data_IF_231886815334
#
_entry.id   IF_231886815334
#
_cell.length_a   1.000
_cell.length_b   1.000
_cell.length_c   1.000
_cell.angle_alpha   90.00
_cell.angle_beta   90.00
_cell.angle_gamma   90.00
#
_symmetry.space_group_name_H-M   'P 1'
#
loop_
_entity.id
_entity.type
_entity.pdbx_description
1 polymer ?
#
# COMPACT_ATOMS: atom_id res chain seq x y z
N UNK A 1 13.53 -64.23 7.20
CA UNK A 1 14.67 -63.76 5.70
C UNK A 1 14.18 -63.88 4.63
N UNK A 2 13.86 -63.32 3.92
CA UNK A 2 14.02 -63.44 2.79
C UNK A 2 13.21 -62.20 1.85
N UNK A 3 14.08 -61.27 1.02
CA UNK A 3 13.79 -60.13 0.60
C UNK A 3 12.49 -60.44 -0.91
N UNK A 4 11.78 -59.73 -1.18
CA UNK A 4 11.22 -59.62 -2.29
C UNK A 4 11.15 -57.96 -2.84
N UNK A 5 12.36 -58.04 -4.00
CA UNK A 5 12.72 -56.65 -4.13
C UNK A 5 11.73 -56.91 -5.87
N UNK A 6 10.80 -56.16 -5.74
CA UNK A 6 10.16 -55.92 -7.57
C UNK A 6 10.26 -54.16 -7.96
N UNK A 7 11.30 -54.39 -8.91
CA UNK A 7 10.83 -52.67 -9.73
C UNK A 7 10.12 -52.82 -10.29
N UNK A 8 9.18 -51.39 -10.60
CA UNK A 8 9.13 -50.82 -11.83
C UNK A 8 9.06 -49.19 -11.69
N UNK A 9 9.72 -48.70 -13.10
CA UNK A 9 10.00 -47.18 -12.66
C UNK A 9 8.81 -46.46 -13.41
N UNK A 10 8.40 -45.36 -13.35
CA UNK A 10 7.58 -44.44 -14.19
C UNK A 10 8.48 -43.22 -14.46
N UNK A 11 9.35 -42.92 -15.16
CA UNK A 11 9.86 -41.52 -15.70
C UNK A 11 8.58 -41.11 -16.52
N UNK A 12 8.49 -39.56 -16.25
CA UNK A 12 7.93 -39.01 -17.05
C UNK A 12 8.30 -37.10 -16.64
N UNK A 13 8.38 -36.92 -17.85
CA UNK A 13 9.25 -35.93 -18.42
C UNK A 13 9.23 -33.88 -18.01
N UNK A 14 10.60 -33.57 -17.49
CA UNK A 14 10.70 -32.26 -17.04
C UNK A 14 10.19 -31.43 -18.59
N UNK A 15 9.42 -30.88 -18.57
CA UNK A 15 9.56 -29.62 -19.88
C UNK A 15 9.75 -28.50 -19.75
N UNK A 16 11.39 -28.72 -20.05
CA UNK A 16 12.05 -27.17 -19.87
C UNK A 16 11.13 -25.97 -20.94
N UNK A 17 11.12 -25.29 -20.65
CA UNK A 17 9.65 -24.09 -20.96
C UNK A 17 10.66 -22.66 -20.68
N UNK A 18 11.20 -22.17 -21.78
CA UNK A 18 12.00 -20.54 -21.76
C UNK A 18 11.14 -19.37 -21.57
N UNK A 19 12.17 -18.99 -20.37
CA UNK A 19 11.35 -18.05 -19.92
C UNK A 19 11.67 -16.94 -20.95
N UNK A 20 10.19 -16.64 -21.07
CA UNK A 20 9.84 -14.80 -22.18
C UNK A 20 9.92 -13.88 -20.93
N UNK A 21 11.48 -13.11 -21.02
CA UNK A 21 11.27 -12.30 -20.59
C UNK A 21 10.50 -11.06 -20.41
N UNK A 22 9.53 -11.10 -19.63
CA UNK A 22 8.38 -9.67 -19.31
C UNK A 22 9.21 -8.59 -19.20
N UNK A 23 9.39 -7.58 -20.21
CA UNK A 23 9.98 -6.55 -19.86
C UNK A 23 8.84 -5.83 -18.53
N UNK A 24 9.02 -5.92 -17.86
CA UNK A 24 8.60 -5.25 -16.19
C UNK A 24 9.57 -4.02 -15.98
N UNK A 25 8.70 -2.55 -16.71
CA UNK A 25 9.14 -1.49 -16.33
C UNK A 25 8.75 -0.99 -15.26
N UNK A 26 8.57 -1.26 -14.29
CA UNK A 26 8.39 -0.83 -12.78
C UNK A 26 9.53 -1.19 -11.45
N UNK A 27 10.12 -1.86 -12.14
CA UNK A 27 11.42 -2.28 -10.89
C UNK A 27 11.89 -1.17 -10.31
N UNK A 28 11.54 -0.51 -9.24
CA UNK A 28 12.32 -0.36 -8.01
C UNK A 28 12.53 -1.64 -7.21
N UNK A 29 14.13 -1.47 -8.18
CA UNK A 29 14.82 -3.12 -7.27
C UNK A 29 15.48 -2.13 -5.91
N UNK A 30 15.28 -2.66 -4.65
CA UNK A 30 15.32 -1.93 -3.72
C UNK A 30 16.40 -3.86 -3.59
N UNK A 31 17.25 -3.83 -4.41
CA UNK A 31 17.68 -4.48 -3.62
C UNK A 31 18.75 -4.32 -2.54
N UNK A 32 18.40 -5.54 -1.57
CA UNK A 32 18.61 -5.47 -0.43
C UNK A 32 19.96 -5.00 -0.07
N UNK A 33 19.94 -3.61 0.86
CA UNK A 33 21.23 -3.04 1.13
C UNK A 33 22.01 -4.53 1.92
N UNK A 34 23.42 -4.39 0.99
CA UNK A 34 24.23 -5.43 2.02
C UNK A 34 24.47 -5.33 3.45
N UNK A 35 24.50 -6.04 4.15
CA UNK A 35 25.10 -6.07 5.58
C UNK A 35 25.84 -5.03 5.84
N UNK A 36 26.90 -4.76 5.28
CA UNK A 36 27.96 -4.11 5.76
C UNK A 36 27.65 -3.03 5.31
N UNK A 37 26.63 -2.59 4.17
CA UNK A 37 26.69 -1.10 4.04
C UNK A 37 25.66 -0.61 4.83
N UNK A 38 24.58 -1.81 5.43
CA UNK A 38 23.52 -0.83 6.66
C UNK A 38 24.72 -0.86 8.06
N UNK A 39 25.67 -1.66 8.17
CA UNK A 39 26.71 -1.10 9.28
C UNK A 39 27.39 -0.20 9.11
N UNK A 40 27.66 0.47 7.66
CA UNK A 40 28.67 1.45 7.82
C UNK A 40 27.78 2.55 7.51
N UNK A 41 26.37 2.56 7.58
CA UNK A 41 25.49 3.97 7.52
C UNK A 41 24.34 4.06 9.34
N UNK A 42 24.78 3.17 9.65
CA UNK A 42 24.35 3.29 11.36
C UNK A 42 25.36 3.98 12.34
N UNK A 43 26.86 3.78 11.86
CA UNK A 43 27.84 4.88 12.49
C UNK A 43 28.23 5.77 11.70
N UNK A 44 27.33 6.54 11.03
CA UNK A 44 27.35 7.66 10.44
C UNK A 44 26.95 9.03 11.09
N UNK A 45 28.05 9.66 11.75
CA UNK A 45 27.70 11.15 11.99
C UNK A 45 26.30 11.71 11.88
N UNK A 46 25.82 12.81 12.27
CA UNK A 46 24.95 13.94 12.05
C UNK A 46 24.97 14.54 10.91
N UNK A 47 26.77 14.92 10.85
CA UNK A 47 26.93 15.98 9.95
C UNK A 47 27.12 14.87 7.83
N UNK A 48 27.73 13.90 8.20
CA UNK A 48 27.57 12.89 7.11
C UNK A 48 26.32 12.76 6.84
N UNK A 49 25.78 11.99 7.65
CA UNK A 49 23.88 11.83 6.79
C UNK A 49 23.66 13.04 5.91
N UNK A 50 23.71 14.48 6.66
CA UNK A 50 23.75 15.58 5.67
C UNK A 50 24.15 15.90 4.82
N UNK A 51 25.42 15.18 4.25
CA UNK A 51 25.98 15.40 3.19
C UNK A 51 25.47 14.07 2.40
N UNK A 52 25.89 13.26 2.95
CA UNK A 52 25.17 11.98 2.07
C UNK A 52 23.50 12.20 1.32
N UNK A 53 22.48 12.92 2.42
CA UNK A 53 21.30 13.37 1.94
C UNK A 53 21.65 14.12 0.80
N UNK A 54 22.32 15.59 0.69
CA UNK A 54 22.28 16.27 -0.10
C UNK A 54 23.05 15.85 -1.32
N UNK A 55 24.35 14.85 -1.51
CA UNK A 55 24.61 14.06 -2.36
C UNK A 55 23.73 13.72 -3.26
N UNK A 56 22.62 12.81 -2.57
CA UNK A 56 22.01 11.61 -3.23
C UNK A 56 20.85 12.98 -4.10
N UNK A 57 20.19 13.97 -3.35
CA UNK A 57 19.48 15.32 -4.12
C UNK A 57 20.10 15.72 -4.87
N UNK A 58 21.72 16.09 -4.93
CA UNK A 58 21.95 16.59 -6.31
C UNK A 58 22.27 15.52 -7.44
N UNK A 59 22.63 14.30 -6.86
CA UNK A 59 22.38 13.02 -8.44
C UNK A 59 20.92 12.81 -8.69
N UNK A 60 20.00 13.18 -7.88
CA UNK A 60 18.40 12.95 -8.73
C UNK A 60 17.90 14.53 -9.43
N UNK A 61 18.26 15.20 -8.68
CA UNK A 61 18.47 16.93 -9.72
C UNK A 61 19.26 16.58 -11.21
N UNK A 62 20.35 16.24 -11.22
CA UNK A 62 20.93 15.49 -12.32
C UNK A 62 20.47 14.81 -13.30
N UNK A 63 20.01 13.61 -12.50
CA UNK A 63 19.54 12.34 -13.78
C UNK A 63 18.29 13.33 -13.82
N UNK A 64 17.15 14.02 -13.43
CA UNK A 64 16.39 14.81 -14.19
C UNK A 64 16.09 15.46 -15.07
N UNK A 65 17.38 16.22 -14.79
CA UNK A 65 18.36 17.58 -15.87
C UNK A 65 18.78 16.85 -17.28
N UNK A 66 19.10 15.02 -17.36
CA UNK A 66 19.78 14.93 -18.09
C UNK A 66 18.86 13.90 -18.47
N UNK A 67 17.90 13.38 -18.17
CA UNK A 67 16.20 13.03 -19.08
C UNK A 67 15.59 14.00 -19.58
N UNK A 68 15.44 15.28 -19.07
CA UNK A 68 14.88 16.03 -20.10
C UNK A 68 15.87 16.81 -21.38
N UNK A 69 17.10 16.80 -21.00
CA UNK A 69 17.95 16.62 -22.46
C UNK A 69 18.02 15.82 -23.68
N UNK A 70 17.81 14.23 -23.35
CA UNK A 70 17.60 13.30 -23.82
C UNK A 70 16.02 13.16 -24.65
N UNK A 71 15.04 13.70 -24.32
CA UNK A 71 13.68 13.86 -24.79
C UNK A 71 13.40 14.58 -25.53
N UNK A 72 14.58 15.85 -26.52
CA UNK A 72 14.34 16.81 -27.30
C UNK A 72 15.32 16.19 -28.91
N UNK A 73 15.73 15.16 -28.75
CA UNK A 73 16.51 14.52 -30.25
C UNK A 73 15.86 13.38 -30.68
N UNK A 74 14.41 13.40 -30.65
CA UNK A 74 13.59 12.06 -31.09
C UNK A 74 13.81 12.95 -32.75
N UNK A 75 14.15 12.62 -33.39
CA UNK A 75 14.36 12.77 -34.91
C UNK A 75 12.81 11.92 -35.30
N UNK A 76 11.72 12.95 -35.60
CA UNK A 76 10.76 12.60 -36.33
C UNK A 76 11.39 12.47 -37.63
N UNK A 77 11.08 11.38 -38.33
CA UNK A 77 11.42 10.91 -39.66
C UNK A 77 10.39 12.09 -40.95
N UNK A 78 11.08 12.29 -41.74
CA UNK A 78 10.76 13.22 -42.83
C UNK A 78 9.28 12.80 -43.52
N UNK A 79 8.51 13.39 -42.49
CA UNK A 79 7.35 13.50 -43.39
C UNK A 79 6.75 13.93 -44.98
N UNK A 80 6.84 13.36 -45.45
CA UNK A 80 6.65 14.08 -47.14
C UNK A 80 5.40 14.13 -47.25
N UNK A 81 4.89 15.68 -47.07
CA UNK A 81 3.75 16.15 -48.05
C UNK A 81 3.83 16.29 -49.13
N UNK A 82 3.53 15.74 -50.50
CA UNK A 82 3.98 15.88 -51.45
C UNK A 82 2.52 17.06 -51.80
N UNK A 83 2.52 18.13 -52.76
CA UNK A 83 1.88 19.16 -53.65
C UNK A 83 0.50 19.53 -52.77
N UNK A 84 0.08 20.65 -53.20
CA UNK A 84 -0.88 21.33 -53.84
C UNK A 84 -0.51 22.76 -53.98
N UNK A 85 0.42 23.00 -54.99
CA UNK A 85 0.60 24.55 -55.57
C UNK A 85 -0.42 24.85 -56.33
N UNK A 86 -1.39 25.95 -55.80
CA UNK A 86 -2.76 26.14 -56.48
C UNK A 86 -2.20 27.72 -56.95
N UNK A 87 -2.20 27.86 -58.35
CA UNK A 87 -2.14 29.27 -59.11
C UNK A 87 -2.96 29.41 -58.81
N UNK A 88 -3.72 31.01 -58.50
CA UNK A 88 -4.70 31.89 -58.71
C UNK A 88 -4.85 33.26 -58.48
N UNK A 89 -4.26 34.17 -59.64
CA UNK A 89 -5.08 35.35 -59.74
C UNK A 89 -4.66 36.35 -58.55
N UNK A 90 -3.87 37.60 -59.23
CA UNK A 90 -4.55 38.45 -58.54
C UNK A 90 -5.38 39.65 -58.68
N UNK A 91 -6.09 40.37 -58.11
CA UNK A 91 -7.21 40.77 -58.22
C UNK A 91 -6.61 42.73 -58.22
N UNK A 92 -7.31 43.66 -59.63
CA UNK A 92 -7.18 44.52 -59.73
C UNK A 92 -7.18 45.80 -58.56
N UNK A 93 -6.42 46.99 -58.78
CA UNK A 93 -6.67 47.72 -58.01
C UNK A 93 -7.39 48.91 -58.59
N UNK A 94 -8.80 49.02 -57.47
CA UNK A 94 -9.78 49.81 -57.86
C UNK A 94 -10.84 50.88 -56.58
N UNK A 95 -9.66 51.98 -55.87
CA UNK A 95 -10.67 52.98 -55.47
C UNK A 95 -11.89 52.87 -55.00
N UNK A 96 -11.50 53.16 -53.77
CA UNK A 96 -12.47 54.34 -52.87
C UNK A 96 -14.36 53.59 -52.45
N UNK A 97 -14.27 53.34 -51.69
CA UNK A 97 -15.35 53.64 -51.00
C UNK A 97 -15.43 53.16 -49.39
N UNK A 98 -15.75 54.71 -48.40
CA UNK A 98 -15.55 55.08 -47.65
C UNK A 98 -16.39 54.16 -45.97
N UNK A 99 -15.79 53.18 -45.31
CA UNK A 99 -16.64 52.10 -44.48
C UNK A 99 -16.13 53.01 -43.53
N UNK A 100 -17.11 53.76 -42.48
CA UNK A 100 -17.13 54.75 -41.26
C UNK A 100 -16.75 54.11 -39.75
N UNK A 101 -16.73 52.43 -40.04
CA UNK A 101 -16.41 51.54 -38.97
C UNK A 101 -15.37 50.94 -38.51
N UNK A 102 -14.08 51.48 -39.04
CA UNK A 102 -12.70 51.15 -38.78
C UNK A 102 -12.77 51.73 -37.30
N UNK A 103 -13.33 52.53 -36.97
CA UNK A 103 -12.79 53.01 -35.43
C UNK A 103 -14.24 52.98 -34.60
N UNK A 104 -14.66 51.53 -34.49
CA UNK A 104 -15.07 51.02 -33.21
C UNK A 104 -13.90 50.80 -32.07
N UNK A 105 -13.46 51.54 -31.43
CA UNK A 105 -13.14 51.67 -30.35
C UNK A 105 -11.85 50.20 -30.18
N UNK A 106 -10.58 50.56 -30.64
CA UNK A 106 -9.37 49.81 -30.13
C UNK A 106 -9.40 49.58 -28.71
N UNK A 107 -9.67 48.83 -28.01
CA UNK A 107 -9.41 48.90 -26.34
C UNK A 107 -7.79 49.52 -26.25
N UNK A 108 -7.98 50.82 -25.49
CA UNK A 108 -6.61 51.42 -25.33
C UNK A 108 -5.23 50.24 -24.73
N UNK A 109 -4.58 50.03 -25.93
CA UNK A 109 -3.55 49.06 -25.07
C UNK A 109 -3.10 49.87 -23.66
N UNK A 110 -3.01 49.38 -22.99
CA UNK A 110 -2.63 49.31 -21.63
C UNK A 110 -1.10 49.02 -21.57
N UNK A 111 0.11 50.40 -21.17
CA UNK A 111 0.83 50.50 -20.95
C UNK A 111 1.78 49.17 -20.26
N UNK A 112 3.12 49.13 -20.99
CA UNK A 112 3.81 48.26 -20.43
C UNK A 112 3.84 48.45 -18.58
N UNK A 113 3.52 49.54 -18.37
CA UNK A 113 4.08 49.49 -17.09
C UNK A 113 2.93 48.89 -15.92
N UNK A 114 1.59 49.42 -16.64
CA UNK A 114 0.09 48.49 -16.27
C UNK A 114 0.25 46.96 -16.08
N UNK A 115 0.62 46.48 -17.76
CA UNK A 115 0.89 44.90 -17.96
C UNK A 115 2.23 44.52 -16.87
N UNK A 116 3.02 45.02 -16.79
CA UNK A 116 3.95 44.48 -15.73
C UNK A 116 3.25 44.86 -14.33
N UNK A 117 2.73 45.13 -13.91
CA UNK A 117 1.62 45.53 -12.23
C UNK A 117 0.82 44.69 -12.31
N UNK A 118 0.35 44.17 -13.21
CA UNK A 118 -1.34 43.22 -13.28
C UNK A 118 -0.53 41.78 -13.67
N UNK A 119 0.57 41.50 -14.39
CA UNK A 119 1.31 40.36 -14.02
C UNK A 119 2.23 39.92 -12.56
N UNK A 120 2.38 40.88 -11.72
CA UNK A 120 3.13 40.96 -10.91
C UNK A 120 1.92 40.52 -9.81
N UNK A 121 0.78 41.11 -9.87
CA UNK A 121 -0.46 41.38 -8.74
C UNK A 121 -1.23 39.66 -9.12
N UNK A 122 -0.99 38.71 -10.46
CA UNK A 122 -1.59 37.87 -10.57
C UNK A 122 -0.41 36.60 -9.97
N UNK A 123 0.84 36.65 -10.31
CA UNK A 123 1.76 35.99 -9.72
C UNK A 123 1.50 35.94 -8.40
N UNK A 124 1.12 36.85 -7.22
CA UNK A 124 0.56 37.42 -5.91
C UNK A 124 -0.02 36.62 -5.85
N UNK A 125 -1.16 36.56 -5.85
CA UNK A 125 -2.64 35.60 -6.00
C UNK A 125 -2.60 34.49 -6.21
N UNK A 126 -1.58 34.16 -7.13
CA UNK A 126 -1.47 32.46 -7.76
C UNK A 126 -0.46 31.51 -6.81
N UNK A 127 0.59 32.45 -6.08
CA UNK A 127 1.59 32.17 -4.84
C UNK A 127 0.42 32.39 -3.66
N UNK A 128 -0.27 32.92 -3.32
CA UNK A 128 -1.32 32.59 -2.01
C UNK A 128 -2.14 31.59 -2.20
N UNK A 129 -2.74 31.17 -3.57
CA UNK A 129 -3.91 30.14 -3.35
C UNK A 129 -2.72 29.15 -3.32
N UNK A 130 -2.03 28.79 -4.09
CA UNK A 130 -0.68 27.60 -3.77
C UNK A 130 -0.35 27.38 -2.19
N UNK A 131 -0.73 29.02 -1.82
CA UNK A 131 0.07 28.88 0.13
C UNK A 131 -1.05 28.15 0.98
N UNK A 132 -2.20 28.97 0.64
CA UNK A 132 -3.40 28.31 1.25
C UNK A 132 -3.99 26.49 0.60
N UNK A 133 -3.87 26.44 -0.24
CA UNK A 133 -4.23 25.21 -0.99
C UNK A 133 -3.19 23.91 -0.11
N UNK A 134 -2.11 24.58 -0.15
CA UNK A 134 -1.18 23.53 1.23
C UNK A 134 -1.49 23.68 2.30
N UNK A 135 -2.08 24.63 2.89
CA UNK A 135 -2.28 25.04 4.71
C UNK A 135 -3.54 23.89 4.86
N UNK A 136 -4.78 23.89 3.48
CA UNK A 136 -5.55 23.41 3.44
C UNK A 136 -5.45 21.70 3.70
N UNK A 137 -4.51 21.00 2.76
CA UNK A 137 -4.30 19.51 2.55
C UNK A 137 -3.32 19.36 3.69
N UNK A 138 -2.66 20.41 4.72
CA UNK A 138 -1.76 19.75 5.57
C UNK A 138 -2.87 19.36 7.00
N UNK A 139 -3.97 20.81 6.81
CA UNK A 139 -5.11 20.86 7.79
C UNK A 139 -5.47 19.55 7.88
N UNK A 140 -6.26 18.87 6.94
CA UNK A 140 -6.97 17.94 6.42
C UNK A 140 -6.40 16.48 6.70
N UNK A 141 -4.31 16.18 6.27
CA UNK A 141 -4.43 14.96 6.64
C UNK A 141 -3.84 15.16 7.98
N UNK A 142 -3.79 16.50 9.00
CA UNK A 142 -3.73 16.41 10.65
C UNK A 142 -5.26 15.70 10.77
N UNK A 143 -6.40 16.58 10.09
CA UNK A 143 -7.20 15.98 10.68
C UNK A 143 -7.68 14.29 10.65
N UNK A 144 -7.01 13.75 9.79
CA UNK A 144 -7.47 12.36 9.30
C UNK A 144 -6.31 12.05 10.36
N UNK A 145 -5.21 11.92 10.41
CA UNK A 145 -4.35 11.45 11.25
C UNK A 145 -4.70 11.63 12.92
N UNK A 146 -5.58 12.70 12.99
CA UNK A 146 -6.13 12.61 14.49
C UNK A 146 -7.30 11.49 14.87
N UNK A 147 -7.54 11.64 13.60
CA UNK A 147 -8.80 10.55 13.17
C UNK A 147 -8.85 9.28 13.48
N UNK A 148 -7.59 8.81 13.07
CA UNK A 148 -6.69 7.23 12.82
C UNK A 148 -6.28 6.82 14.41
N UNK A 149 -5.52 7.98 15.14
CA UNK A 149 -5.53 8.29 16.65
C UNK A 149 -6.74 7.84 17.36
N UNK A 150 -7.54 8.59 17.81
CA UNK A 150 -8.85 8.15 18.35
C UNK A 150 -9.22 7.03 17.87
N UNK A 151 -9.12 6.16 16.48
CA UNK A 151 -9.82 5.15 16.27
C UNK A 151 -9.65 4.08 17.38
N UNK A 152 -11.11 3.66 17.75
CA UNK A 152 -10.51 2.23 18.66
C UNK A 152 -10.13 1.16 17.74
N UNK A 153 -9.20 0.01 18.37
CA UNK A 153 -9.02 -0.85 17.56
C UNK A 153 -10.06 -1.88 16.90
N UNK A 154 -10.93 -2.04 17.95
CA UNK A 154 -12.61 -2.49 16.69
C UNK A 154 -13.38 -1.93 15.92
N UNK A 155 -13.09 -0.57 15.51
CA UNK A 155 -13.60 0.30 14.63
C UNK A 155 -12.93 0.54 13.63
N UNK A 156 -11.17 0.22 13.49
CA UNK A 156 -10.62 0.02 13.04
C UNK A 156 -10.99 -1.25 12.12
N UNK A 157 -10.76 -2.69 13.06
CA UNK A 157 -11.04 -3.96 12.29
C UNK A 157 -12.27 -3.78 11.65
N UNK A 158 -13.69 -3.23 11.95
CA UNK A 158 -14.70 -2.96 11.28
C UNK A 158 -14.27 -2.31 10.05
N UNK A 159 -13.73 -1.19 9.53
CA UNK A 159 -13.46 -0.81 8.56
C UNK A 159 -13.27 -1.96 7.30
N UNK A 160 -11.73 -2.92 8.03
CA UNK A 160 -12.05 -4.11 7.09
C UNK A 160 -12.33 -5.70 7.18
N UNK A 161 -13.23 -5.06 7.86
CA UNK A 161 -14.07 -6.83 7.87
C UNK A 161 -14.40 -7.61 6.73
N UNK A 162 -14.56 -7.08 5.61
CA UNK A 162 -15.39 -7.60 4.12
C UNK A 162 -13.80 -8.05 3.43
N UNK A 163 -12.51 -7.53 4.06
CA UNK A 163 -11.19 -8.22 3.64
C UNK A 163 -10.88 -9.30 3.98
N UNK A 164 -10.76 -8.87 5.59
CA UNK A 164 -10.42 -9.81 6.74
C UNK A 164 -11.24 -11.26 6.49
N UNK A 165 -12.73 -10.84 6.18
CA UNK A 165 -13.60 -12.40 5.74
C UNK A 165 -13.06 -12.69 4.79
N UNK A 166 -12.65 -12.12 3.24
CA UNK A 166 -11.94 -12.62 2.56
C UNK A 166 -10.99 -13.31 2.19
N UNK A 167 -9.94 -12.88 3.24
CA UNK A 167 -8.71 -13.40 3.28
C UNK A 167 -8.35 -14.89 4.55
N UNK A 168 -9.39 -14.52 5.33
CA UNK A 168 -9.28 -15.72 6.91
C UNK A 168 -10.49 -16.51 6.86
N UNK A 169 -11.72 -15.98 6.00
CA UNK A 169 -13.03 -16.55 6.65
C UNK A 169 -13.21 -17.81 6.11
N UNK A 170 -12.00 -18.72 5.28
CA UNK A 170 -12.40 -20.32 5.77
C UNK A 170 -11.46 -20.51 6.48
N UNK A 171 -10.55 -20.29 7.36
CA UNK A 171 -10.21 -20.60 8.52
C UNK A 171 -10.93 -20.51 9.91
N UNK A 172 -12.17 -19.50 9.21
CA UNK A 172 -12.67 -19.24 10.82
C UNK A 172 -13.91 -19.93 10.82
N UNK A 173 -14.14 -20.64 9.49
CA UNK A 173 -15.33 -21.25 9.28
C UNK A 173 -15.14 -22.46 9.94
N UNK A 174 -13.72 -22.95 9.97
CA UNK A 174 -12.91 -24.85 9.93
C UNK A 174 -12.83 -24.64 11.40
N UNK A 175 -12.52 -23.79 12.09
CA UNK A 175 -12.10 -23.25 13.10
C UNK A 175 -13.59 -23.05 14.15
N UNK A 176 -14.53 -22.75 13.80
CA UNK A 176 -16.01 -22.44 14.11
C UNK A 176 -16.87 -23.39 14.56
N UNK A 177 -16.77 -24.59 13.21
CA UNK A 177 -16.96 -26.08 12.96
C UNK A 177 -16.58 -26.59 14.01
N UNK A 178 -15.08 -26.84 14.04
CA UNK A 178 -14.47 -27.61 14.70
C UNK A 178 -14.53 -27.54 16.38
N UNK A 179 -14.65 -26.09 16.93
CA UNK A 179 -14.51 -25.85 18.36
C UNK A 179 -16.16 -25.92 18.53
N UNK A 180 -17.24 -25.91 17.95
CA UNK A 180 -18.58 -26.46 18.14
C UNK A 180 -18.68 -27.37 18.10
N UNK A 181 -18.29 -28.81 17.56
CA UNK A 181 -17.72 -29.64 17.46
C UNK A 181 -17.46 -30.24 18.49
N UNK A 182 -16.24 -29.81 19.18
CA UNK A 182 -15.37 -30.30 20.43
C UNK A 182 -15.95 -29.83 21.56
N UNK A 183 -16.72 -28.61 21.94
CA UNK A 183 -17.47 -28.22 22.84
C UNK A 183 -18.89 -29.19 23.22
N UNK A 184 -19.36 -29.81 22.13
CA UNK A 184 -20.42 -30.89 22.03
C UNK A 184 -19.86 -32.54 22.53
N UNK A 185 -18.56 -32.45 21.97
CA UNK A 185 -18.25 -33.50 22.21
C UNK A 185 -16.86 -33.75 22.56
N UNK A 186 -16.35 -33.30 23.81
CA UNK A 186 -14.92 -33.06 24.33
C UNK A 186 -14.03 -34.39 23.89
N UNK A 187 -14.76 -35.62 22.98
CA UNK A 187 -14.03 -36.70 22.70
C UNK A 187 -12.88 -36.55 21.26
N UNK A 188 -13.63 -35.39 20.74
CA UNK A 188 -12.88 -35.13 19.22
C UNK A 188 -11.78 -34.45 19.30
N UNK A 189 -10.39 -33.76 18.44
CA UNK A 189 -9.81 -33.06 18.15
C UNK A 189 -10.18 -32.19 18.77
N UNK A 190 -9.08 -31.07 19.32
CA UNK A 190 -8.88 -29.74 20.02
C UNK A 190 -8.90 -28.77 18.44
N UNK A 191 -10.28 -27.83 18.41
CA UNK A 191 -9.97 -26.86 17.15
C UNK A 191 -8.68 -26.82 16.93
N UNK A 192 -8.27 -27.12 15.73
CA UNK A 192 -7.06 -26.90 14.90
C UNK A 192 -7.06 -25.25 14.17
N UNK A 193 -6.14 -24.33 14.97
CA UNK A 193 -5.77 -23.15 14.27
C UNK A 193 -4.62 -23.36 13.24
N UNK A 194 -4.55 -22.61 12.07
CA UNK A 194 -4.37 -22.12 10.84
C UNK A 194 -2.80 -21.24 11.52
N UNK A 195 -1.83 -21.86 10.64
CA UNK A 195 -0.53 -20.84 10.96
C UNK A 195 0.00 -20.65 9.75
N UNK A 196 -0.25 -18.56 9.71
CA UNK A 196 -0.04 -17.80 8.95
C UNK A 196 1.45 -17.39 8.65
N UNK A 197 2.29 -17.58 10.03
CA UNK A 197 3.29 -16.57 10.02
C UNK A 197 3.26 -15.21 10.69
N UNK A 198 4.03 -14.87 11.93
CA UNK A 198 3.64 -13.70 12.49
C UNK A 198 5.46 -12.95 12.62
N UNK A 199 5.41 -11.83 11.88
CA UNK A 199 6.36 -11.32 12.10
C UNK A 199 7.04 -10.27 12.93
N UNK A 200 5.58 -9.91 13.88
CA UNK A 200 5.49 -8.95 14.59
C UNK A 200 6.28 -8.79 15.98
N UNK A 201 6.95 -7.95 16.50
CA UNK A 201 7.82 -8.09 17.27
C UNK A 201 7.40 -8.47 18.79
N UNK A 202 5.95 -7.99 18.92
CA UNK A 202 5.02 -8.24 20.48
C UNK A 202 4.68 -9.69 20.55
N UNK A 203 4.99 -10.48 19.51
CA UNK A 203 4.18 -11.74 19.20
C UNK A 203 4.35 -12.83 20.21
N UNK A 204 3.41 -13.04 21.65
CA UNK A 204 3.34 -13.97 22.01
C UNK A 204 2.58 -15.25 21.39
N UNK A 205 3.71 -16.06 21.48
CA UNK A 205 3.44 -17.32 20.73
C UNK A 205 3.20 -18.65 21.91
N UNK A 206 1.77 -19.30 21.92
CA UNK A 206 1.79 -20.62 22.36
C UNK A 206 2.69 -21.81 21.88
N UNK A 207 2.90 -22.36 22.80
CA UNK A 207 3.78 -23.80 23.10
C UNK A 207 3.19 -25.07 22.61
N UNK A 208 1.40 -24.71 22.87
CA UNK A 208 1.47 -25.80 22.75
C UNK A 208 0.39 -26.25 21.31
N UNK A 209 -0.33 -24.99 21.47
CA UNK A 209 -0.79 -24.95 20.04
C UNK A 209 -0.35 -24.61 18.69
N UNK A 210 1.01 -24.09 19.30
CA UNK A 210 2.22 -23.77 18.38
C UNK A 210 1.54 -22.52 17.39
N UNK A 211 0.63 -21.41 17.50
CA UNK A 211 0.53 -19.98 17.33
C UNK A 211 -0.24 -19.26 18.55
N UNK A 212 0.40 -18.31 17.26
CA UNK A 212 0.74 -16.55 18.01
C UNK A 212 -0.92 -16.10 18.44
N UNK A 213 -1.06 -15.23 19.24
CA UNK A 213 -2.09 -14.37 19.30
C UNK A 213 -2.25 -13.47 17.86
N UNK A 214 -1.62 -13.30 17.49
CA UNK A 214 -1.83 -12.48 15.84
C UNK A 214 -2.42 -13.82 14.97
N UNK A 215 -2.02 -15.12 15.09
CA UNK A 215 -2.72 -16.15 14.05
C UNK A 215 -4.33 -16.35 14.71
N UNK A 216 -4.33 -16.04 15.99
CA UNK A 216 -5.36 -16.20 16.53
C UNK A 216 -6.65 -15.06 16.19
N UNK A 217 -6.11 -13.51 16.18
CA UNK A 217 -6.61 -12.74 15.68
C UNK A 217 -7.14 -12.52 14.45
N UNK A 218 -6.23 -12.86 13.28
CA UNK A 218 -6.38 -13.41 11.71
C UNK A 218 -7.51 -14.23 11.26
N UNK A 219 -7.52 -15.16 12.32
CA UNK A 219 -8.80 -16.56 12.38
C UNK A 219 -9.72 -15.84 12.70
N UNK A 220 -10.10 -15.22 14.03
CA UNK A 220 -10.95 -14.50 14.56
C UNK A 220 -11.75 -13.38 13.72
N UNK A 221 -10.68 -12.44 12.76
CA UNK A 221 -11.00 -10.99 12.27
C UNK A 221 -12.06 -11.99 10.98
N UNK A 222 -11.84 -13.07 10.77
CA UNK A 222 -12.04 -14.04 9.54
C UNK A 222 -13.45 -14.60 9.97
N UNK A 223 -14.16 -13.89 10.87
CA UNK A 223 -15.42 -13.94 11.22
C UNK A 223 -16.11 -13.09 9.91
N UNK A 224 -15.25 -11.70 9.85
CA UNK A 224 -16.70 -11.03 9.29
C UNK A 224 -17.08 -9.58 10.37
N UNK A 225 -17.54 -10.71 11.37
CA UNK A 225 -17.83 -9.52 12.96
C UNK A 225 -16.54 -9.75 13.92
N UNK A 226 -15.46 -9.11 13.74
CA UNK A 226 -14.68 -8.70 15.00
C UNK A 226 -15.36 -7.53 15.36
N UNK A 227 -16.07 -7.85 16.71
CA UNK A 227 -16.46 -7.04 17.48
C UNK A 227 -15.65 -7.66 19.20
N UNK A 228 -15.88 -6.03 20.11
CA UNK A 228 -15.41 -6.67 21.36
C UNK A 228 -16.37 -7.80 21.67
N UNK A 229 -17.65 -7.34 21.61
CA UNK A 229 -18.85 -8.64 22.24
C UNK A 229 -18.65 -9.91 21.80
N UNK A 230 -18.17 -10.00 20.36
CA UNK A 230 -17.71 -11.34 19.77
C UNK A 230 -16.38 -11.93 20.54
N UNK A 231 -15.32 -11.10 20.64
CA UNK A 231 -14.05 -11.36 21.55
C UNK A 231 -14.30 -12.02 22.95
N UNK A 232 -15.10 -11.32 23.70
CA UNK A 232 -15.64 -11.73 25.00
C UNK A 232 -16.83 -12.67 25.04
N UNK A 233 -17.26 -12.95 24.28
CA UNK A 233 -18.12 -14.67 23.81
C UNK A 233 -17.10 -15.26 23.94
N UNK A 234 -16.06 -15.68 22.91
CA UNK A 234 -15.05 -16.35 22.67
C UNK A 234 -14.09 -16.65 23.90
N UNK A 235 -13.59 -15.46 24.28
CA UNK A 235 -13.14 -15.57 25.99
C UNK A 235 -14.02 -16.72 26.82
N UNK A 236 -14.85 -16.20 26.89
CA UNK A 236 -15.52 -17.20 27.96
C UNK A 236 -16.12 -18.36 27.51
N UNK A 237 -15.93 -18.69 26.51
CA UNK A 237 -16.01 -19.88 25.78
C UNK A 237 -15.05 -21.01 25.80
N UNK A 238 -13.42 -20.13 26.01
CA UNK A 238 -12.48 -21.07 26.62
C UNK A 238 -12.07 -20.45 27.77
N UNK A 239 -13.37 -20.15 28.82
CA UNK A 239 -12.28 -19.96 29.98
C UNK A 239 -12.19 -21.10 30.98
N UNK A 240 -11.10 -20.77 31.88
CA UNK A 240 -9.93 -21.83 32.18
C UNK A 240 -11.26 -22.96 33.41
N UNK A 241 -12.32 -22.14 34.08
CA UNK A 241 -13.02 -22.79 35.27
C UNK A 241 -13.87 -23.79 34.37
N UNK A 242 -14.45 -23.91 32.58
CA UNK A 242 -14.98 -24.72 32.33
C UNK A 242 -14.21 -26.17 31.93
N UNK A 243 -12.81 -26.03 32.15
CA UNK A 243 -11.76 -26.83 31.38
C UNK A 243 -11.57 -27.56 32.70
N UNK A 244 -11.77 -27.23 33.89
CA UNK A 244 -10.85 -27.87 35.06
C UNK A 244 -11.15 -29.61 35.16
N UNK A 245 -9.74 -29.47 35.32
CA UNK A 245 -9.78 -31.57 35.93
C UNK A 245 -9.73 -32.30 33.86
N UNK A 246 -10.08 -31.31 32.90
CA UNK A 246 -9.64 -32.46 31.88
C UNK A 246 -8.30 -32.45 31.07
N UNK A 247 -7.51 -32.77 32.10
CA UNK A 247 -5.91 -32.97 31.29
C UNK A 247 -5.33 -32.02 30.58
N UNK A 248 -4.90 -32.77 29.68
CA UNK A 248 -4.77 -31.93 28.39
C UNK A 248 -5.40 -31.16 27.62
N UNK A 249 -6.57 -31.31 27.65
CA UNK A 249 -7.58 -30.44 27.00
C UNK A 249 -7.74 -29.00 27.92
N UNK A 250 -7.50 -29.07 29.30
CA UNK A 250 -7.32 -28.00 29.93
C UNK A 250 -6.32 -26.76 29.54
N UNK A 251 -4.86 -27.11 29.46
CA UNK A 251 -3.82 -26.95 29.26
C UNK A 251 -4.41 -26.09 27.31
N UNK A 252 -4.55 -27.10 26.94
CA UNK A 252 -5.10 -26.41 25.64
C UNK A 252 -5.81 -25.17 25.81
N UNK A 253 -7.04 -25.16 26.39
CA UNK A 253 -7.96 -24.53 26.36
C UNK A 253 -7.57 -23.29 27.43
N UNK A 254 -6.68 -23.33 28.24
CA UNK A 254 -5.96 -22.41 29.04
C UNK A 254 -4.93 -21.79 27.85
N UNK A 255 -4.13 -22.18 27.18
CA UNK A 255 -3.23 -21.40 26.21
C UNK A 255 -3.68 -21.05 25.47
N UNK A 256 -5.62 -20.83 24.81
CA UNK A 256 -5.85 -20.22 23.58
C UNK A 256 -6.61 -19.15 24.45
N UNK A 257 -7.48 -19.48 25.46
CA UNK A 257 -8.04 -18.15 26.58
C UNK A 257 -6.84 -16.99 26.18
N UNK A 258 -5.17 -17.51 27.36
CA UNK A 258 -4.60 -16.53 27.32
C UNK A 258 -4.24 -15.58 26.43
N UNK A 259 -3.86 -16.39 24.67
CA UNK A 259 -3.82 -15.71 23.57
C UNK A 259 -5.29 -15.18 23.19
N UNK A 260 -6.61 -15.36 23.57
CA UNK A 260 -7.62 -14.05 23.34
C UNK A 260 -7.72 -12.67 24.34
N UNK A 261 -7.47 -13.29 25.68
CA UNK A 261 -7.07 -12.41 26.50
C UNK A 261 -5.97 -11.10 26.11
N UNK A 262 -4.73 -11.49 25.75
CA UNK A 262 -3.63 -10.88 24.64
C UNK A 262 -4.49 -9.95 24.10
N UNK A 263 -5.41 -10.54 22.99
CA UNK A 263 -5.73 -9.66 22.00
C UNK A 263 -6.95 -8.71 22.47
N UNK A 264 -8.00 -9.24 23.63
CA UNK A 264 -8.38 -7.83 24.50
C UNK A 264 -8.05 -6.93 25.10
N UNK A 265 -7.05 -7.28 25.79
CA UNK A 265 -6.21 -5.95 26.29
C UNK A 265 -5.28 -5.37 25.56
N UNK A 266 -5.78 -5.57 24.39
CA UNK A 266 -4.62 -4.55 23.24
C UNK A 266 -3.13 -5.33 23.57
N UNK A 267 -2.16 -4.19 22.51
CA UNK A 267 -0.48 -4.18 23.13
C UNK A 267 -0.65 -2.72 23.68
N UNK A 268 -0.85 -3.43 24.99
CA UNK A 268 -0.78 -2.27 25.82
C UNK A 268 1.05 -2.05 25.57
N UNK A 269 1.89 -2.18 25.03
CA UNK A 269 3.25 -1.87 25.51
C UNK A 269 4.25 -1.92 23.46
N UNK A 270 2.98 -1.18 22.66
CA UNK A 270 4.14 -1.04 21.44
C UNK A 270 4.13 0.97 21.38
#
# INVERSE_FOLDING_TARGET
>A
MSELKLNNPNYLPQTDKPATARMSSRFWSHSPLDEEERARRANLSNAERQSEARAAREAYDQAQSDSRSETWYQESPPRRSRTHRSNAQAPPPSSSSGNPQFFQGSPQAKSAKQQKQEQKAQRAADKKHRQEARRAAEEEARKEKKHFENMTQWEYAKKWSTSDRAAYGHAFDDFAASATAFITDNTREFPRLEKYGCARNNCIRGEILGVCHHEVEMTLRGSGVFDEKMMKRERLRWHPDRWTGKGDLQIKANELFQLIQRIIDGDVKA
#
